data_IF_792257549985
#
_entry.id   IF_792257549985
#
_cell.length_a   1.000
_cell.length_b   1.000
_cell.length_c   1.000
_cell.angle_alpha   90.00
_cell.angle_beta   90.00
_cell.angle_gamma   90.00
#
_symmetry.space_group_name_H-M   'P 1'
#
loop_
_entity.id
_entity.type
_entity.pdbx_description
1 polymer ?
#
# COMPACT_ATOMS: atom_id res chain seq x y z
N UNK A 1 -4.43 -56.17 -21.80
CA UNK A 1 -4.76 -54.96 -22.04
C UNK A 1 -5.93 -54.18 -21.93
N UNK A 2 -7.05 -54.64 -21.17
CA UNK A 2 -8.07 -54.01 -20.57
C UNK A 2 -7.89 -53.95 -19.18
N UNK A 3 -7.43 -54.76 -17.98
CA UNK A 3 -6.66 -54.70 -17.24
C UNK A 3 -5.90 -53.39 -16.90
N UNK A 4 -4.72 -52.96 -17.87
CA UNK A 4 -3.84 -52.51 -18.22
C UNK A 4 -4.68 -51.00 -18.11
N UNK A 5 -5.93 -51.03 -18.77
CA UNK A 5 -6.77 -49.52 -18.95
C UNK A 5 -7.20 -49.08 -17.74
N UNK A 6 -7.54 -50.31 -17.42
CA UNK A 6 -8.35 -49.58 -15.99
C UNK A 6 -7.48 -48.88 -14.97
N UNK A 7 -5.96 -49.96 -14.54
CA UNK A 7 -5.68 -49.26 -13.93
C UNK A 7 -4.82 -48.02 -13.91
N UNK A 8 -4.43 -47.66 -15.40
CA UNK A 8 -4.04 -46.08 -15.56
C UNK A 8 -5.53 -45.14 -15.64
N UNK A 9 -6.45 -45.43 -15.58
CA UNK A 9 -7.41 -45.00 -15.33
C UNK A 9 -7.77 -44.25 -13.93
N UNK A 10 -7.54 -45.41 -13.05
CA UNK A 10 -7.94 -45.21 -11.49
C UNK A 10 -6.90 -44.70 -10.94
N UNK A 11 -5.51 -44.19 -11.60
CA UNK A 11 -4.41 -43.68 -11.10
C UNK A 11 -4.26 -42.32 -12.04
N UNK A 12 -4.90 -42.24 -12.78
CA UNK A 12 -4.93 -40.67 -13.53
C UNK A 12 -6.20 -39.95 -12.62
N UNK A 13 -7.40 -40.74 -12.07
CA UNK A 13 -8.47 -40.69 -11.42
C UNK A 13 -8.06 -40.13 -10.09
N UNK A 14 -6.98 -40.59 -9.53
CA UNK A 14 -6.57 -40.67 -7.88
C UNK A 14 -5.57 -39.05 -7.88
N UNK A 15 -4.81 -39.31 -9.05
CA UNK A 15 -3.85 -38.10 -9.55
C UNK A 15 -4.94 -36.31 -9.54
N UNK A 16 -5.78 -36.33 -10.34
CA UNK A 16 -7.18 -36.03 -10.55
C UNK A 16 -7.64 -35.37 -8.88
N UNK A 17 -7.88 -36.23 -8.15
CA UNK A 17 -8.82 -35.86 -7.03
C UNK A 17 -7.75 -35.23 -6.17
N UNK A 18 -6.27 -35.76 -6.23
CA UNK A 18 -5.58 -35.16 -5.21
C UNK A 18 -5.37 -33.71 -5.56
N UNK A 19 -5.02 -33.43 -6.75
CA UNK A 19 -4.64 -32.28 -7.30
C UNK A 19 -5.67 -31.66 -6.44
N UNK A 20 -7.33 -31.24 -6.57
CA UNK A 20 -8.21 -31.20 -6.48
C UNK A 20 -8.59 -30.67 -5.22
N UNK A 21 -8.46 -31.63 -4.43
CA UNK A 21 -8.41 -31.54 -3.07
C UNK A 21 -7.10 -30.54 -2.29
N UNK A 22 -5.92 -30.60 -2.84
CA UNK A 22 -4.56 -29.53 -2.32
C UNK A 22 -4.88 -28.34 -3.14
N UNK A 23 -5.85 -28.18 -4.35
CA UNK A 23 -6.18 -26.59 -4.51
C UNK A 23 -7.02 -26.23 -3.88
N UNK A 24 -7.83 -26.71 -3.32
CA UNK A 24 -8.97 -26.50 -2.29
C UNK A 24 -8.48 -26.43 -0.68
N UNK A 25 -7.82 -27.14 -0.61
CA UNK A 25 -7.20 -26.61 0.65
C UNK A 25 -6.39 -25.28 1.08
N UNK A 26 -5.52 -25.42 -0.15
CA UNK A 26 -4.59 -23.84 -0.24
C UNK A 26 -5.92 -22.89 -1.06
N UNK A 27 -6.55 -22.99 -1.16
CA UNK A 27 -7.95 -21.70 -1.77
C UNK A 27 -8.71 -21.78 -0.21
N UNK A 28 -8.80 -22.38 0.63
CA UNK A 28 -9.46 -22.19 1.70
C UNK A 28 -8.39 -21.70 2.65
N UNK A 29 -7.09 -22.15 2.76
CA UNK A 29 -6.07 -20.95 3.72
C UNK A 29 -6.01 -19.94 3.41
N UNK A 30 -5.94 -19.44 1.89
CA UNK A 30 -5.94 -18.11 1.67
C UNK A 30 -6.80 -17.42 2.04
N UNK A 31 -7.99 -18.06 1.89
CA UNK A 31 -9.47 -17.31 2.37
C UNK A 31 -9.30 -16.83 3.98
N UNK A 32 -8.63 -17.65 4.73
CA UNK A 32 -8.50 -17.37 5.99
C UNK A 32 -7.68 -16.55 6.25
N UNK A 33 -6.20 -16.22 6.17
CA UNK A 33 -5.55 -15.59 5.69
C UNK A 33 -6.25 -13.69 5.38
N UNK A 34 -6.48 -13.73 3.95
CA UNK A 34 -7.30 -12.72 3.69
C UNK A 34 -7.89 -12.04 4.95
N UNK A 35 -9.17 -12.89 5.75
CA UNK A 35 -10.18 -12.24 6.60
C UNK A 35 -8.89 -11.93 7.89
N UNK A 36 -7.75 -12.13 7.63
CA UNK A 36 -7.45 -12.40 9.26
C UNK A 36 -6.22 -10.19 8.04
N UNK A 37 -6.50 -10.10 7.49
CA UNK A 37 -5.61 -9.04 7.07
C UNK A 37 -3.87 -9.86 6.20
N UNK A 38 -3.67 -10.83 6.07
CA UNK A 38 -2.37 -11.60 6.10
C UNK A 38 -2.14 -11.50 4.39
N UNK A 39 -2.16 -10.36 3.94
CA UNK A 39 -2.89 -10.78 2.31
C UNK A 39 -1.40 -11.00 1.67
N UNK A 40 -0.22 -10.61 1.97
CA UNK A 40 1.33 -10.89 1.46
C UNK A 40 1.14 -12.63 1.74
N UNK A 41 1.29 -13.09 2.86
CA UNK A 41 1.24 -14.35 2.93
C UNK A 41 0.41 -15.16 1.94
N UNK A 42 -1.03 -14.63 2.15
CA UNK A 42 -2.31 -15.09 1.34
C UNK A 42 -1.62 -15.02 -0.51
N UNK A 43 -0.88 -14.01 -0.48
CA UNK A 43 -0.90 -14.00 -1.96
C UNK A 43 0.66 -14.96 -2.77
N UNK A 44 1.26 -15.51 -1.74
CA UNK A 44 2.45 -16.54 -1.98
C UNK A 44 1.84 -17.85 -1.88
N UNK A 45 0.79 -18.06 -1.24
CA UNK A 45 0.35 -19.16 -1.97
C UNK A 45 -0.43 -19.69 -2.80
N UNK A 46 -0.78 -18.16 -3.17
CA UNK A 46 -2.16 -17.76 -4.60
C UNK A 46 -0.94 -18.18 -6.02
N UNK A 47 0.40 -17.74 -5.78
CA UNK A 47 1.53 -18.00 -6.81
C UNK A 47 1.89 -19.42 -7.27
N UNK A 48 1.79 -20.13 -5.92
CA UNK A 48 1.96 -21.45 -6.44
C UNK A 48 1.02 -22.06 -6.73
N UNK A 49 -0.21 -21.73 -6.95
CA UNK A 49 -1.62 -22.63 -7.45
C UNK A 49 -1.68 -22.58 -8.74
N UNK A 50 -2.64 -23.34 -9.67
CA UNK A 50 -2.38 -23.45 -11.44
C UNK A 50 -4.14 -22.60 -11.28
N UNK A 51 -4.37 -21.39 -11.86
CA UNK A 51 -5.44 -20.88 -11.98
C UNK A 51 -6.20 -21.23 -13.57
N UNK A 52 -5.31 -21.61 -14.22
CA UNK A 52 -6.26 -22.01 -15.45
C UNK A 52 -7.38 -22.71 -16.06
N UNK A 53 -7.71 -23.67 -14.90
CA UNK A 53 -8.81 -24.56 -14.55
C UNK A 53 -9.54 -23.58 -14.06
N UNK A 54 -9.59 -22.94 -13.15
CA UNK A 54 -10.60 -22.02 -12.24
C UNK A 54 -11.69 -21.17 -13.59
N UNK A 55 -12.86 -21.88 -13.20
CA UNK A 55 -14.24 -20.99 -13.83
C UNK A 55 -14.65 -19.83 -13.35
N UNK A 56 -14.46 -19.68 -12.59
CA UNK A 56 -15.64 -19.50 -11.19
C UNK A 56 -15.33 -18.00 -10.94
N UNK A 57 -15.81 -17.15 -11.13
CA UNK A 57 -15.62 -15.61 -11.33
C UNK A 57 -15.50 -15.09 -10.01
N UNK A 58 -15.89 -15.76 -8.61
CA UNK A 58 -16.07 -15.14 -7.03
C UNK A 58 -14.54 -15.98 -6.48
N UNK A 59 -14.12 -16.68 -7.11
CA UNK A 59 -12.65 -17.50 -6.68
C UNK A 59 -11.66 -16.52 -7.08
N UNK A 60 -11.59 -16.03 -8.69
CA UNK A 60 -10.61 -15.39 -9.45
C UNK A 60 -10.86 -13.87 -8.46
N UNK A 61 -12.29 -13.39 -8.45
CA UNK A 61 -11.82 -11.73 -7.82
C UNK A 61 -11.64 -11.66 -6.19
N UNK A 62 -11.94 -12.92 -5.65
CA UNK A 62 -10.91 -13.31 -4.39
C UNK A 62 -8.94 -12.99 -4.37
N UNK A 63 -8.79 -13.91 -5.49
CA UNK A 63 -7.37 -13.81 -5.70
C UNK A 63 -6.89 -12.43 -6.40
N UNK A 64 -7.32 -12.23 -7.19
CA UNK A 64 -7.30 -10.60 -7.76
C UNK A 64 -7.10 -9.32 -6.35
N UNK A 65 -7.80 -9.57 -5.85
CA UNK A 65 -7.85 -8.47 -4.51
C UNK A 65 -7.44 -8.90 -3.34
N UNK A 66 -6.57 -10.36 -3.24
CA UNK A 66 -5.54 -10.61 -2.55
C UNK A 66 -4.36 -10.46 -3.01
N UNK A 67 -4.35 -10.40 -4.21
CA UNK A 67 -2.72 -9.89 -4.81
C UNK A 67 -2.89 -8.14 -5.09
N UNK A 68 -3.62 -7.78 -5.49
CA UNK A 68 -4.27 -6.18 -4.96
C UNK A 68 -4.02 -5.53 -3.84
N UNK A 69 -4.03 -6.11 -2.41
CA UNK A 69 -4.32 -5.38 -1.24
C UNK A 69 -2.84 -6.11 -0.64
N UNK A 70 -1.87 -7.25 -1.38
CA UNK A 70 -0.51 -7.37 -1.02
C UNK A 70 0.29 -6.92 -1.46
N UNK A 71 0.03 -5.62 -2.57
CA UNK A 71 0.96 -4.77 -3.75
C UNK A 71 1.25 -5.25 -4.89
N UNK A 72 0.73 -6.50 -4.74
CA UNK A 72 1.39 -7.67 -6.51
C UNK A 72 0.63 -7.51 -7.56
N UNK A 73 0.59 -5.82 -7.64
CA UNK A 73 -0.23 -5.58 -9.27
C UNK A 73 -0.25 -6.63 -10.61
N UNK A 74 1.00 -7.02 -10.75
CA UNK A 74 1.59 -7.93 -11.59
C UNK A 74 0.91 -9.13 -11.87
N UNK A 75 0.29 -9.35 -10.49
CA UNK A 75 -0.14 -10.85 -10.40
C UNK A 75 -1.52 -10.64 -10.50
N UNK A 76 -2.14 -9.41 -9.63
CA UNK A 76 -3.15 -9.00 -9.66
C UNK A 76 -3.85 -8.74 -11.36
N UNK A 77 -2.80 -8.25 -11.87
CA UNK A 77 -3.06 -7.87 -13.21
C UNK A 77 -3.40 -9.00 -14.09
N UNK A 78 -2.61 -10.25 -13.98
CA UNK A 78 -2.11 -11.42 -14.45
C UNK A 78 -3.31 -12.46 -14.73
N UNK A 79 -3.87 -12.74 -13.60
CA UNK A 79 -5.36 -12.88 -13.19
C UNK A 79 -6.16 -12.30 -13.37
N UNK A 80 -6.08 -11.38 -13.57
CA UNK A 80 -7.72 -10.10 -14.13
C UNK A 80 -7.33 -10.27 -15.97
N UNK A 81 -6.42 -10.44 -16.43
CA UNK A 81 -6.58 -10.66 -17.73
C UNK A 81 -7.15 -11.95 -17.84
N UNK A 82 -6.67 -13.01 -16.80
CA UNK A 82 -7.09 -14.57 -17.08
C UNK A 82 -8.67 -14.44 -17.38
N UNK A 83 -9.83 -13.64 -15.86
CA UNK A 83 -10.70 -13.39 -15.97
C UNK A 83 -11.38 -12.97 -17.24
N UNK A 84 -10.92 -11.42 -17.87
CA UNK A 84 -10.85 -11.00 -18.85
C UNK A 84 -11.41 -12.19 -20.15
N UNK A 85 -10.09 -12.70 -20.49
CA UNK A 85 -10.24 -13.12 -21.66
C UNK A 85 -11.42 -14.53 -21.74
N UNK A 86 -11.93 -14.81 -20.18
CA UNK A 86 -13.20 -15.67 -20.50
C UNK A 86 -14.18 -15.17 -19.89
N UNK A 87 -14.47 -13.63 -20.11
CA UNK A 87 -15.60 -12.70 -20.36
C UNK A 87 -16.32 -13.07 -18.83
N UNK A 88 -15.53 -12.88 -17.84
CA UNK A 88 -16.15 -12.94 -16.76
C UNK A 88 -15.78 -11.46 -16.46
N UNK A 89 -16.34 -11.22 -15.00
CA UNK A 89 -16.15 -9.75 -14.52
C UNK A 89 -16.94 -8.48 -15.10
N UNK A 90 -17.23 -8.93 -16.49
CA UNK A 90 -17.73 -7.61 -16.80
C UNK A 90 -16.91 -6.21 -16.96
N UNK A 91 -18.14 -5.01 -17.36
CA UNK A 91 -17.33 -3.66 -17.21
C UNK A 91 -17.11 -3.26 -16.00
N UNK A 92 -17.11 -3.68 -14.90
CA UNK A 92 -15.88 -3.91 -13.03
C UNK A 92 -14.70 -4.56 -13.63
N UNK A 93 -14.68 -5.72 -13.89
CA UNK A 93 -13.75 -5.72 -14.19
C UNK A 93 -12.58 -5.56 -15.48
N UNK A 94 -12.33 -4.22 -16.32
CA UNK A 94 -12.34 -3.60 -17.25
C UNK A 94 -11.56 -2.52 -16.67
N UNK A 95 -12.60 -1.98 -15.87
CA UNK A 95 -11.97 -0.87 -15.06
C UNK A 95 -10.72 -1.17 -14.06
N UNK A 96 -11.33 -2.17 -13.27
CA UNK A 96 -10.23 -2.93 -12.21
C UNK A 96 -8.59 -3.54 -13.59
N UNK A 97 -8.76 -3.79 -14.33
CA UNK A 97 -7.56 -4.35 -15.02
C UNK A 97 -7.12 -2.88 -15.65
N UNK A 98 -7.60 -1.75 -16.15
CA UNK A 98 -7.35 -0.77 -16.39
C UNK A 98 -6.67 -0.09 -14.85
N UNK A 99 -6.69 -0.11 -13.74
CA UNK A 99 -6.33 0.08 -12.68
C UNK A 99 -4.72 -0.49 -12.75
N UNK A 100 -4.68 -1.56 -12.98
CA UNK A 100 -4.00 -2.82 -12.61
C UNK A 100 -2.47 -2.42 -14.34
N UNK A 101 -3.05 -2.26 -15.12
CA UNK A 101 -2.05 -1.39 -16.16
C UNK A 101 -1.39 0.19 -15.67
N UNK A 102 -2.13 0.95 -15.28
CA UNK A 102 -2.01 1.75 -14.94
C UNK A 102 -0.63 1.71 -13.96
N UNK A 103 -0.75 0.81 -12.75
CA UNK A 103 -0.16 0.64 -11.70
C UNK A 103 1.33 -0.31 -11.81
N UNK A 104 1.52 -1.19 -13.44
CA UNK A 104 2.54 -1.63 -13.74
C UNK A 104 3.17 -0.98 -14.92
N UNK A 105 3.14 0.49 -14.93
CA UNK A 105 3.28 1.53 -16.20
C UNK A 105 3.14 1.07 -17.74
N UNK A 106 1.91 0.51 -18.10
CA UNK A 106 1.85 -0.43 -19.08
C UNK A 106 0.82 0.31 -19.90
N UNK A 107 0.84 1.70 -19.84
CA UNK A 107 -0.17 2.58 -20.05
C UNK A 107 -0.87 2.20 -21.89
N UNK A 108 -0.27 1.79 -22.62
CA UNK A 108 -1.06 1.35 -23.97
C UNK A 108 -1.47 0.86 -23.66
N UNK A 109 -1.43 -0.52 -22.94
CA UNK A 109 -3.17 -1.71 -22.53
C UNK A 109 -3.67 -0.65 -21.80
N UNK A 110 -3.81 -0.07 -20.97
CA UNK A 110 -4.43 1.14 -19.84
C UNK A 110 -5.01 1.68 -20.88
N UNK A 111 -4.66 2.64 -21.77
CA UNK A 111 -5.06 3.47 -22.78
C UNK A 111 -6.67 2.62 -23.96
N UNK A 112 -6.48 1.10 -23.96
CA UNK A 112 -7.08 0.63 -25.11
C UNK A 112 -8.77 0.44 -24.28
N UNK A 113 -8.06 -0.33 -22.96
CA UNK A 113 -8.90 -0.87 -21.51
C UNK A 113 -9.68 0.42 -21.38
N UNK A 114 -9.04 1.44 -20.99
CA UNK A 114 -10.04 2.89 -20.67
C UNK A 114 -10.87 2.89 -22.13
N UNK A 115 -10.85 3.16 -22.98
CA UNK A 115 -11.56 3.23 -23.86
C UNK A 115 -12.81 2.74 -24.35
N UNK A 116 -12.62 1.02 -23.67
CA UNK A 116 -13.92 0.03 -24.07
C UNK A 116 -14.50 0.51 -22.74
N UNK A 117 -13.53 0.78 -21.63
CA UNK A 117 -14.55 1.14 -20.58
C UNK A 117 -15.40 2.22 -20.66
N UNK A 118 -15.41 3.12 -21.55
CA UNK A 118 -15.61 4.28 -21.58
C UNK A 118 -16.59 4.51 -22.53
N UNK A 119 -17.01 3.23 -23.50
CA UNK A 119 -17.66 3.35 -24.51
C UNK A 119 -18.90 2.48 -23.89
N UNK A 120 -18.43 1.27 -22.85
CA UNK A 120 -19.49 0.55 -21.90
C UNK A 120 -20.07 0.96 -21.09
N UNK A 121 -19.64 2.39 -20.44
CA UNK A 121 -19.90 2.90 -19.56
C UNK A 121 -20.36 4.40 -19.75
N UNK A 122 -21.24 4.56 -21.13
CA UNK A 122 -21.14 5.94 -21.37
C UNK A 122 -22.08 7.03 -20.23
N UNK A 123 -22.47 6.79 -19.21
CA UNK A 123 -23.18 7.41 -18.32
C UNK A 123 -22.63 6.99 -16.82
N UNK A 124 -21.21 6.80 -16.48
CA UNK A 124 -20.58 6.14 -15.59
C UNK A 124 -19.55 7.06 -15.00
N UNK A 125 -19.86 8.23 -14.05
CA UNK A 125 -18.69 8.99 -13.69
C UNK A 125 -17.46 8.57 -13.20
N UNK A 126 -17.60 7.54 -12.73
CA UNK A 126 -15.98 6.77 -12.61
C UNK A 126 -15.10 6.67 -14.09
N UNK A 127 -15.40 7.14 -15.31
CA UNK A 127 -14.76 6.89 -16.47
C UNK A 127 -13.96 8.46 -16.27
N UNK A 128 -13.76 9.37 -15.44
CA UNK A 128 -13.39 10.16 -15.53
C UNK A 128 -12.48 10.35 -14.52
N UNK A 129 -12.68 9.64 -13.68
CA UNK A 129 -11.42 9.05 -12.65
C UNK A 129 -10.33 8.43 -13.07
N UNK A 130 -11.11 7.29 -13.57
CA UNK A 130 -9.90 6.27 -14.30
C UNK A 130 -9.26 7.20 -15.70
N UNK A 131 -9.43 8.05 -15.71
CA UNK A 131 -8.95 8.91 -17.06
C UNK A 131 -7.92 9.75 -16.32
N UNK A 132 -7.98 9.99 -15.21
CA UNK A 132 -7.85 11.08 -14.39
C UNK A 132 -6.15 10.21 -13.82
N UNK A 133 -6.23 9.19 -13.33
CA UNK A 133 -5.66 8.21 -12.66
C UNK A 133 -4.52 7.92 -14.21
N UNK A 134 -4.80 7.89 -14.89
CA UNK A 134 -4.26 6.97 -16.55
C UNK A 134 -3.48 8.89 -16.62
N UNK A 135 -3.92 9.76 -16.86
CA UNK A 135 -2.94 10.85 -17.23
C UNK A 135 -2.25 11.28 -16.39
N UNK A 136 -2.25 11.35 -15.22
CA UNK A 136 -1.58 11.73 -14.13
C UNK A 136 -0.40 10.39 -13.91
N UNK A 137 -0.91 9.26 -14.63
CA UNK A 137 0.52 8.54 -13.75
C UNK A 137 1.56 8.60 -15.76
N UNK A 138 0.50 9.23 -16.81
CA UNK A 138 1.41 10.02 -17.94
C UNK A 138 2.45 10.87 -17.81
N UNK A 139 2.31 11.52 -16.86
CA UNK A 139 3.09 13.06 -16.45
C UNK A 139 2.29 14.07 -17.29
N UNK A 140 0.71 13.85 -17.27
CA UNK A 140 0.06 14.57 -18.22
C UNK A 140 0.09 16.20 -17.79
N UNK A 141 0.19 17.50 -18.16
CA UNK A 141 0.26 18.90 -17.82
C UNK A 141 -1.01 19.18 -17.20
N UNK A 142 -0.84 19.85 -15.60
CA UNK A 142 -1.72 20.32 -14.96
C UNK A 142 -2.69 20.58 -15.66
N UNK A 143 -2.89 21.35 -15.84
CA UNK A 143 -4.08 22.03 -17.28
C UNK A 143 -5.26 20.55 -17.67
N UNK A 144 -4.74 19.78 -18.13
CA UNK A 144 -5.48 18.91 -18.79
C UNK A 144 -6.13 17.98 -17.57
N UNK A 145 -5.38 17.80 -16.60
CA UNK A 145 -5.95 17.17 -15.10
C UNK A 145 -7.02 17.81 -14.62
N UNK A 146 -6.60 19.61 -14.79
CA UNK A 146 -7.73 20.33 -14.35
C UNK A 146 -8.70 19.77 -14.96
N UNK A 147 -9.04 20.44 -16.37
CA UNK A 147 -10.18 19.94 -16.91
C UNK A 147 -11.00 18.67 -17.24
N UNK A 148 -10.36 17.36 -16.77
CA UNK A 148 -10.76 15.97 -16.37
C UNK A 148 -11.41 15.97 -15.27
N UNK A 149 -11.23 16.98 -13.71
CA UNK A 149 -11.67 16.78 -12.59
C UNK A 149 -12.67 17.68 -12.77
N UNK A 150 -12.54 19.04 -13.52
CA UNK A 150 -13.57 20.16 -13.58
C UNK A 150 -14.92 19.76 -14.25
N UNK A 151 -14.79 18.23 -15.24
CA UNK A 151 -16.13 16.83 -15.36
C UNK A 151 -15.89 16.28 -14.68
N UNK A 152 -15.27 15.89 -13.66
CA UNK A 152 -15.89 15.06 -12.93
C UNK A 152 -16.70 15.32 -11.57
N UNK A 153 -15.88 17.10 -10.89
CA UNK A 153 -16.75 17.39 -10.02
C UNK A 153 -18.23 18.28 -10.99
N UNK A 154 -18.59 18.01 -12.23
CA UNK A 154 -19.93 18.30 -12.92
C UNK A 154 -20.97 17.89 -12.27
N UNK A 155 -20.66 16.39 -12.38
CA UNK A 155 -21.39 15.21 -11.94
C UNK A 155 -21.77 14.31 -10.73
N UNK A 156 -20.42 14.50 -9.67
CA UNK A 156 -20.51 14.24 -8.63
C UNK A 156 -19.56 14.96 -7.61
N UNK A 157 -19.98 15.01 -6.66
CA UNK A 157 -19.06 15.68 -5.14
C UNK A 157 -18.16 14.83 -4.61
N UNK A 158 -16.91 14.75 -4.21
CA UNK A 158 -15.85 13.81 -3.66
C UNK A 158 -14.95 14.67 -2.95
N UNK A 159 -14.66 14.47 -2.00
CA UNK A 159 -13.98 15.14 -0.96
C UNK A 159 -12.60 14.80 -1.67
N UNK A 160 -12.33 14.13 -1.90
CA UNK A 160 -10.52 13.56 -2.35
C UNK A 160 -10.09 14.59 -3.67
N UNK A 161 -11.24 14.15 -4.72
CA UNK A 161 -11.17 14.68 -5.69
C UNK A 161 -11.23 16.62 -5.96
N UNK A 162 -11.93 16.79 -5.01
CA UNK A 162 -12.25 18.43 -5.19
C UNK A 162 -11.31 18.60 -4.46
N UNK A 163 -10.25 18.00 -3.22
CA UNK A 163 -9.36 18.75 -3.25
C UNK A 163 -8.06 18.53 -4.06
N UNK A 164 -7.63 17.06 -4.64
CA UNK A 164 -6.83 17.27 -5.33
C UNK A 164 -7.18 18.59 -7.06
N UNK A 165 -8.08 18.81 -7.21
CA UNK A 165 -8.71 19.66 -8.41
C UNK A 165 -8.12 21.10 -7.84
N UNK A 166 -8.27 21.22 -6.60
CA UNK A 166 -7.96 22.56 -5.81
C UNK A 166 -6.27 22.35 -5.93
N UNK A 167 -5.83 21.46 -5.19
CA UNK A 167 -3.79 21.62 -5.79
C UNK A 167 -3.66 21.90 -6.94
N UNK A 168 -4.17 21.13 -7.77
CA UNK A 168 -4.30 22.06 -9.26
C UNK A 168 -3.96 23.02 -10.21
N UNK A 169 -5.70 23.74 -9.38
CA UNK A 169 -5.58 25.43 -9.71
C UNK A 169 -4.54 26.08 -8.76
N UNK A 170 -4.15 25.48 -7.80
CA UNK A 170 -3.15 26.27 -7.26
C UNK A 170 -1.94 26.22 -7.54
N UNK A 171 -1.39 24.72 -8.15
CA UNK A 171 -0.26 25.12 -9.29
C UNK A 171 -0.29 25.67 -10.63
N UNK A 172 -1.13 25.36 -11.17
CA UNK A 172 -1.78 26.15 -12.47
C UNK A 172 -2.17 27.43 -11.94
N UNK A 173 -1.96 28.56 -10.73
CA UNK A 173 -2.17 29.73 -10.85
C UNK A 173 -3.72 30.35 -10.52
N UNK A 174 -4.33 29.73 -10.73
CA UNK A 174 -5.88 30.32 -10.61
C UNK A 174 -6.62 29.82 -9.45
N UNK A 175 -5.76 31.16 -8.21
CA UNK A 175 -5.77 31.20 -6.95
C UNK A 175 -7.27 31.47 -6.87
N UNK A 176 -8.19 31.61 -7.28
CA UNK A 176 -9.52 31.64 -7.25
C UNK A 176 -10.59 30.90 -7.27
N UNK A 177 -9.85 30.40 -8.31
CA UNK A 177 -10.83 28.77 -8.56
C UNK A 177 -10.03 27.97 -7.15
N UNK A 178 -8.98 27.70 -7.19
CA UNK A 178 -8.78 27.26 -5.22
C UNK A 178 -9.31 27.27 -4.54
N UNK A 179 -9.48 28.78 -4.09
CA UNK A 179 -9.67 29.36 -2.66
C UNK A 179 -11.59 29.17 -3.34
N UNK A 180 -11.95 29.38 -4.17
CA UNK A 180 -13.60 28.69 -3.71
C UNK A 180 -13.65 27.25 -3.79
N UNK A 181 -12.80 26.03 -4.25
CA UNK A 181 -13.19 25.60 -4.24
C UNK A 181 -12.48 24.61 -2.83
N UNK A 182 -11.35 25.18 -1.94
CA UNK A 182 -11.43 24.93 -0.54
C UNK A 182 -12.82 25.86 0.39
N UNK A 183 -13.05 26.98 -0.10
CA UNK A 183 -14.10 27.19 0.90
C UNK A 183 -15.80 25.91 0.52
N UNK A 184 -15.25 25.32 -0.78
CA UNK A 184 -17.13 24.60 -0.82
C UNK A 184 -16.90 23.20 -0.14
N UNK A 185 -15.38 23.09 -0.01
CA UNK A 185 -14.89 22.02 0.80
C UNK A 185 -15.30 22.27 2.25
N UNK A 186 -14.65 23.02 3.09
CA UNK A 186 -15.07 23.10 4.06
C UNK A 186 -16.20 23.20 4.31
N UNK A 187 -17.59 23.79 3.70
CA UNK A 187 -18.73 24.50 3.46
C UNK A 187 -19.35 22.51 3.64
N UNK A 188 -19.19 21.40 2.66
CA UNK A 188 -20.14 20.47 2.57
C UNK A 188 -19.33 20.11 3.54
N UNK A 189 -18.04 19.48 3.71
CA UNK A 189 -17.54 18.12 4.61
C UNK A 189 -17.66 18.96 5.61
N UNK A 190 -17.21 19.91 6.21
CA UNK A 190 -17.16 20.48 7.85
C UNK A 190 -16.08 19.57 8.65
N UNK A 191 -15.70 18.46 8.74
CA UNK A 191 -14.12 17.87 8.87
C UNK A 191 -13.97 17.30 8.00
N UNK A 192 -12.68 16.01 8.28
CA UNK A 192 -11.68 15.14 7.57
C UNK A 192 -10.65 15.51 7.23
N UNK A 193 -10.03 14.51 6.82
CA UNK A 193 -8.35 14.66 6.10
C UNK A 193 -8.55 15.87 5.27
N UNK A 194 -8.80 15.94 4.16
CA UNK A 194 -9.23 16.54 2.62
C UNK A 194 -9.84 18.26 3.72
N UNK A 195 -10.49 18.18 4.22
CA UNK A 195 -10.90 19.86 5.12
C UNK A 195 -10.10 20.54 5.34
N UNK A 196 -8.76 19.93 6.50
CA UNK A 196 -7.69 19.88 6.83
C UNK A 196 -6.94 20.62 5.59
N UNK A 197 -6.77 19.72 5.09
CA UNK A 197 -5.42 19.74 3.50
C UNK A 197 -5.95 21.18 2.90
N UNK A 198 -7.11 21.80 3.21
CA UNK A 198 -7.92 22.60 1.87
C UNK A 198 -7.50 23.79 2.75
N UNK A 199 -7.81 23.87 4.09
CA UNK A 199 -7.44 24.78 5.39
C UNK A 199 -5.98 25.34 5.42
N UNK A 200 -5.14 24.10 4.74
CA UNK A 200 -3.74 24.46 4.59
C UNK A 200 -3.47 25.15 3.55
N UNK A 201 -3.92 24.52 1.88
CA UNK A 201 -3.88 24.79 1.12
C UNK A 201 -4.30 26.41 0.72
N UNK A 202 -5.59 26.64 1.54
CA UNK A 202 -5.28 28.47 1.77
C UNK A 202 -4.96 28.85 2.27
N UNK A 203 -4.65 28.46 3.55
CA UNK A 203 -3.27 29.37 4.32
C UNK A 203 -1.90 29.88 3.36
N UNK A 204 -1.38 28.55 2.48
CA UNK A 204 -0.52 28.62 1.27
C UNK A 204 -0.60 29.69 0.38
N UNK A 205 -1.88 30.15 0.20
CA UNK A 205 -2.24 30.85 -0.89
C UNK A 205 -2.65 32.12 -0.26
N UNK A 206 -2.29 32.63 0.46
CA UNK A 206 -2.47 33.66 1.47
C UNK A 206 -3.67 34.55 1.18
N UNK A 207 -4.95 34.19 0.72
CA UNK A 207 -6.01 34.27 0.80
C UNK A 207 -6.92 34.82 2.22
N UNK A 208 -7.96 35.90 2.20
CA UNK A 208 -8.88 35.97 3.72
C UNK A 208 -9.74 34.45 3.77
N UNK A 209 -9.32 33.99 5.23
CA UNK A 209 -9.53 32.66 5.65
C UNK A 209 -11.55 33.52 6.63
N UNK A 210 -12.57 32.65 6.39
CA UNK A 210 -13.52 32.71 7.48
C UNK A 210 -13.07 32.16 8.74
N UNK A 211 -14.52 32.41 10.15
CA UNK A 211 -13.69 31.91 11.30
C UNK A 211 -13.45 30.33 11.71
N UNK A 212 -14.95 30.04 10.90
CA UNK A 212 -14.33 28.43 11.12
C UNK A 212 -13.28 27.41 10.17
N UNK A 213 -12.72 28.13 8.94
CA UNK A 213 -11.42 27.91 8.67
C UNK A 213 -10.31 28.42 9.69
N UNK A 214 -9.99 29.41 10.55
CA UNK A 214 -9.35 30.02 11.28
C UNK A 214 -8.98 29.50 12.34
N UNK A 215 -10.42 28.52 13.07
CA UNK A 215 -10.66 27.73 14.07
C UNK A 215 -9.87 26.12 14.04
N UNK A 216 -10.50 25.71 12.64
CA UNK A 216 -9.85 24.49 11.95
C UNK A 216 -7.90 24.58 11.99
N UNK A 217 -7.55 25.60 11.51
CA UNK A 217 -6.21 25.74 11.39
C UNK A 217 -5.71 26.22 12.77
N UNK A 218 -6.22 26.29 13.60
CA UNK A 218 -5.90 26.72 15.04
C UNK A 218 -5.92 25.48 15.62
N UNK A 219 -6.63 24.27 15.63
CA UNK A 219 -6.83 23.13 16.14
C UNK A 219 -5.53 22.41 15.51
N UNK A 220 -5.33 22.31 14.42
CA UNK A 220 -4.59 21.43 13.54
C UNK A 220 -3.20 21.76 13.94
N UNK A 221 -2.83 23.11 14.40
CA UNK A 221 -1.93 23.48 14.31
C UNK A 221 -1.44 22.99 16.43
N UNK A 222 -2.29 23.01 17.08
CA UNK A 222 -2.33 22.70 18.52
C UNK A 222 -2.00 21.38 18.96
N UNK A 223 -2.81 20.58 18.09
CA UNK A 223 -2.52 18.81 17.72
C UNK A 223 -0.94 18.46 17.16
N UNK A 224 -0.36 19.49 16.49
CA UNK A 224 0.91 19.16 15.87
C UNK A 224 1.92 19.69 17.41
N UNK A 225 1.26 20.61 17.28
CA UNK A 225 2.26 21.02 18.79
C UNK A 225 2.42 19.99 20.06
N UNK A 226 1.36 19.46 20.09
CA UNK A 226 1.38 18.35 20.80
C UNK A 226 2.29 16.95 20.66
N UNK A 227 1.67 16.69 19.52
CA UNK A 227 2.46 15.72 18.62
C UNK A 227 4.31 15.86 18.84
N UNK A 228 4.48 17.13 18.21
CA UNK A 228 6.21 17.68 18.49
C UNK A 228 6.42 16.94 19.89
N UNK A 229 5.97 17.26 20.80
CA UNK A 229 6.00 17.89 21.83
C UNK A 229 6.14 16.32 22.84
N UNK A 230 5.26 15.16 22.44
CA UNK A 230 5.14 14.31 23.05
C UNK A 230 6.35 13.36 22.42
N UNK A 231 6.37 13.76 21.17
CA UNK A 231 7.65 13.05 20.22
C UNK A 231 9.11 13.29 21.15
N UNK A 232 9.13 14.69 21.25
CA UNK A 232 10.75 15.29 22.31
C UNK A 232 10.43 14.17 23.57
N UNK A 233 9.45 14.19 24.38
CA UNK A 233 9.73 13.29 25.56
C UNK A 233 9.99 12.00 25.29
N UNK A 234 9.36 10.98 24.45
CA UNK A 234 9.53 10.02 24.29
C UNK A 234 10.80 9.87 23.75
N UNK A 235 11.69 10.53 23.48
CA UNK A 235 12.99 10.43 22.54
C UNK A 235 13.92 10.76 23.93
N UNK A 236 13.49 11.50 24.61
CA UNK A 236 13.99 11.91 25.70
C UNK A 236 14.27 10.86 27.14
N UNK A 237 13.20 10.25 27.61
CA UNK A 237 12.76 8.96 27.90
C UNK A 237 13.39 8.06 27.34
N UNK A 238 14.15 7.72 25.58
CA UNK A 238 14.75 6.59 25.53
C UNK A 238 16.06 6.81 25.20
N UNK A 239 16.84 8.16 25.31
CA UNK A 239 17.82 8.38 26.23
C UNK A 239 18.69 8.40 27.17
N UNK A 240 17.06 8.04 28.49
CA UNK A 240 16.80 8.13 29.85
C UNK A 240 17.69 6.25 30.27
N UNK A 241 16.36 5.56 29.43
CA UNK A 241 16.77 4.27 29.92
C UNK A 241 18.30 4.01 29.32
N UNK A 242 18.59 4.40 28.05
CA UNK A 242 19.86 4.02 27.62
C UNK A 242 20.85 4.37 28.29
N UNK A 243 20.94 5.54 28.62
CA UNK A 243 22.01 5.92 30.16
C UNK A 243 22.13 4.92 31.26
N UNK A 244 20.46 4.27 31.67
CA UNK A 244 20.76 3.55 32.95
C UNK A 244 21.18 1.91 32.64
N UNK A 245 20.87 1.72 31.55
CA UNK A 245 21.04 0.38 30.48
C UNK A 245 23.01 0.48 30.98
N UNK A 246 23.38 1.30 30.36
CA UNK A 246 25.34 1.59 30.22
C UNK A 246 25.52 1.76 31.79
N UNK A 247 25.25 2.35 32.99
CA UNK A 247 25.41 2.54 34.05
C UNK A 247 25.54 1.27 34.60
N UNK A 248 24.56 0.48 34.55
CA UNK A 248 23.87 -1.29 35.12
C UNK A 248 25.28 -1.75 34.64
N UNK A 249 25.27 -1.86 33.19
CA UNK A 249 26.13 -2.75 32.75
C UNK A 249 27.78 -2.31 33.17
N UNK A 250 28.12 -1.58 33.39
CA UNK A 250 29.34 -0.70 34.05
C UNK A 250 29.63 -0.90 35.34
N UNK A 251 28.78 -0.93 36.51
CA UNK A 251 28.35 -1.54 37.63
C UNK A 251 28.88 -2.81 37.89
N UNK A 252 28.37 -3.81 36.45
CA UNK A 252 28.33 -5.09 36.69
C UNK A 252 29.90 -5.49 36.37
N UNK A 253 30.62 -4.60 35.56
CA UNK A 253 31.87 -4.73 35.42
C UNK A 253 32.64 -4.50 36.10
N UNK A 254 32.94 -3.82 37.15
CA UNK A 254 33.25 -3.36 38.15
C UNK A 254 33.34 -4.11 39.70
N UNK A 255 32.54 -4.91 39.79
CA UNK A 255 32.43 -5.56 40.52
C UNK A 255 33.17 -7.48 40.50
N UNK A 256 33.25 -7.39 38.96
CA UNK A 256 34.48 -8.91 38.33
C UNK A 256 35.65 -8.47 38.28
N UNK A 257 36.00 -7.46 38.54
CA UNK A 257 37.53 -6.88 38.75
C UNK A 257 37.52 -6.92 40.22
N UNK A 258 36.69 -6.79 40.72
CA UNK A 258 37.22 -7.09 42.30
C UNK A 258 37.21 -8.43 43.23
N UNK A 259 37.12 -9.20 42.29
CA UNK A 259 36.81 -11.20 42.62
C UNK A 259 38.27 -11.85 42.68
N UNK A 260 39.30 -11.51 42.05
CA UNK A 260 40.48 -11.95 41.25
C UNK A 260 41.76 -11.43 41.77
N UNK A 261 41.81 -10.68 43.09
CA UNK A 261 43.12 -10.10 43.23
C UNK A 261 44.11 -11.43 44.80
N UNK A 262 43.20 -12.64 44.72
CA UNK A 262 43.56 -13.41 45.62
C UNK A 262 44.42 -15.30 44.93
N UNK A 263 45.11 -15.07 44.38
CA UNK A 263 45.72 -16.27 44.19
C UNK A 263 46.93 -16.31 43.04
N UNK A 264 48.58 -16.79 43.39
CA UNK A 264 49.60 -16.32 43.05
C UNK A 264 49.09 -17.85 41.62
N UNK A 265 49.97 -17.93 40.66
CA UNK A 265 50.37 -18.29 39.70
C UNK A 265 51.22 -19.91 39.72
N UNK A 266 52.07 -20.71 38.83
CA UNK A 266 51.67 -20.77 37.77
C UNK A 266 51.65 -22.31 37.09
N UNK A 267 51.28 -22.94 35.84
CA UNK A 267 51.82 -23.47 34.91
C UNK A 267 51.05 -24.02 33.73
N UNK A 268 52.11 -23.55 32.52
CA UNK A 268 51.86 -24.08 31.24
C UNK A 268 50.68 -25.30 30.53
N UNK A 269 50.44 -24.78 29.39
CA UNK A 269 50.00 -25.64 28.24
C UNK A 269 48.85 -25.46 27.71
N UNK A 270 48.81 -25.08 26.45
CA UNK A 270 48.36 -25.22 25.22
C UNK A 270 46.92 -26.08 24.69
N UNK A 271 46.90 -24.75 23.80
CA UNK A 271 45.77 -25.68 22.38
C UNK A 271 44.46 -25.62 22.92
N UNK A 272 43.48 -24.77 21.63
CA UNK A 272 43.10 -24.84 20.87
C UNK A 272 42.16 -23.70 20.57
N UNK A 273 41.89 -23.42 19.27
CA UNK A 273 41.05 -22.36 18.80
C UNK A 273 39.78 -22.90 18.31
N UNK A 274 39.25 -22.20 18.68
CA UNK A 274 37.66 -22.29 18.19
C UNK A 274 36.85 -21.59 18.68
N UNK A 275 36.71 -20.44 18.49
CA UNK A 275 35.23 -19.74 18.34
C UNK A 275 35.69 -17.75 18.09
N UNK A 276 35.96 -17.47 16.95
CA UNK A 276 36.00 -16.25 16.91
C UNK A 276 34.96 -16.25 15.50
N UNK A 277 33.50 -15.57 15.62
CA UNK A 277 32.80 -15.30 14.23
C UNK A 277 31.37 -14.77 14.71
N UNK A 278 31.04 -14.01 15.30
CA UNK A 278 29.99 -13.50 15.63
C UNK A 278 30.09 -11.69 15.49
N UNK A 279 30.70 -11.11 14.08
CA UNK A 279 31.05 -9.82 13.98
C UNK A 279 29.55 -9.28 13.50
N UNK A 280 28.50 -7.96 13.99
CA UNK A 280 28.21 -6.96 13.64
C UNK A 280 28.14 -6.50 11.92
N UNK A 281 26.55 -7.29 11.46
CA UNK A 281 26.09 -6.29 10.32
C UNK A 281 25.49 -4.96 11.03
N UNK A 282 25.54 -3.81 10.93
CA UNK A 282 25.34 -2.98 11.46
C UNK A 282 24.72 -2.49 10.32
N UNK A 283 23.38 -2.18 10.31
CA UNK A 283 22.33 -1.31 9.38
C UNK A 283 23.31 -0.20 8.84
N UNK A 284 23.59 -0.25 7.48
CA UNK A 284 23.64 0.91 6.76
C UNK A 284 22.43 1.14 6.18
N UNK A 285 21.26 2.49 6.63
CA UNK A 285 20.63 2.86 5.74
C UNK A 285 21.38 3.99 5.06
N UNK A 286 21.10 3.72 3.55
CA UNK A 286 21.88 4.96 2.47
C UNK A 286 21.18 6.09 2.47
N UNK A 287 21.00 6.93 2.58
CA UNK A 287 20.10 8.25 2.37
C UNK A 287 21.06 8.45 1.52
N UNK A 288 19.95 8.89 0.14
CA UNK A 288 20.53 9.71 -1.33
C UNK A 288 19.61 9.47 -2.00
N UNK A 289 18.77 10.57 -1.90
CA UNK A 289 18.79 11.99 -3.07
C UNK A 289 17.57 11.72 -3.91
N UNK A 290 16.78 12.99 -4.21
CA UNK A 290 16.05 14.07 -4.72
C UNK A 290 14.70 13.64 -4.86
#
# INVERSE_FOLDING_TARGET
>A
VLLEFEGRFIDIMEVFNVDKYEFNIKLEQIKKLAAKKEYKQAAEIAKQMNWNKVKDWSTLATIINVQEAAGDYEEARDMAILAYNRNLGGRKLIYKLTEFFIKVDDFENAEELYREYAKLSAHDVNKYILYYDLRRAQDAPDTELVDILEKYKEAEIDEKYMYELAELYYKTGRKEDCSKTCDNLVLWFQDGIYVEKAVKLKEKLGVTMTNTQKKILSEINARKSDEEANKERLFMEQKELARLKKDEVGDLLDEDDKADSDKAAPSNKASDSRYSNVTNKALRFKSEDV
#
